data_IF_216185538929
#
_entry.id   IF_216185538929
#
_cell.length_a   1.000
_cell.length_b   1.000
_cell.length_c   1.000
_cell.angle_alpha   90.00
_cell.angle_beta   90.00
_cell.angle_gamma   90.00
#
_symmetry.space_group_name_H-M   'P 1'
#
loop_
_entity.id
_entity.type
_entity.pdbx_description
1 polymer ?
#
# COMPACT_ATOMS: atom_id res chain seq x y z
N UNK A 1 1.18 -17.39 19.50
CA UNK A 1 2.60 -17.29 18.21
C UNK A 1 1.63 -17.81 17.27
N UNK A 2 1.02 -16.98 15.96
CA UNK A 2 0.73 -17.51 14.72
C UNK A 2 1.77 -16.81 14.11
N UNK A 3 2.76 -17.50 13.67
CA UNK A 3 3.91 -17.05 13.02
C UNK A 3 4.11 -17.31 11.96
N UNK A 4 5.06 -16.93 10.77
CA UNK A 4 5.15 -16.54 9.81
C UNK A 4 4.08 -17.27 8.49
N UNK A 5 3.32 -17.69 8.32
CA UNK A 5 2.84 -18.79 7.70
C UNK A 5 1.04 -18.01 8.17
N UNK A 6 0.82 -17.25 7.53
CA UNK A 6 -0.92 -16.49 6.98
C UNK A 6 -1.33 -17.38 6.06
N UNK A 7 -2.41 -17.08 6.09
CA UNK A 7 -2.73 -17.86 4.42
C UNK A 7 -2.82 -16.97 3.69
N UNK A 8 -2.74 -15.78 3.64
CA UNK A 8 -2.73 -14.77 3.18
C UNK A 8 -1.41 -14.70 2.47
N UNK A 9 0.00 -14.58 3.08
CA UNK A 9 0.85 -14.47 2.77
C UNK A 9 1.56 -15.80 1.54
N UNK A 10 0.64 -17.21 1.70
CA UNK A 10 1.28 -18.33 0.91
C UNK A 10 0.18 -17.60 -0.55
N UNK A 11 -0.81 -17.18 -0.61
CA UNK A 11 -1.90 -16.88 -1.45
C UNK A 11 -1.04 -15.23 -2.21
N UNK A 12 -0.59 -14.53 -2.00
CA UNK A 12 -0.06 -13.47 -2.31
C UNK A 12 1.38 -13.65 -2.60
N UNK A 13 2.09 -14.38 -2.08
CA UNK A 13 3.13 -15.19 -2.74
C UNK A 13 3.48 -16.10 -4.17
N UNK A 14 1.82 -16.53 -4.02
CA UNK A 14 1.50 -17.45 -5.34
C UNK A 14 1.12 -15.99 -6.76
N UNK A 15 0.68 -15.01 -5.50
CA UNK A 15 0.17 -14.04 -6.92
C UNK A 15 1.24 -13.09 -7.58
N UNK A 16 1.90 -12.88 -6.70
CA UNK A 16 3.04 -11.70 -6.80
C UNK A 16 4.65 -12.73 -6.84
N UNK A 17 5.09 -13.38 -7.56
CA UNK A 17 5.58 -14.65 -8.53
C UNK A 17 7.07 -13.47 -8.98
N UNK A 18 8.18 -14.49 -8.76
CA UNK A 18 9.42 -13.35 -8.92
C UNK A 18 9.22 -13.20 -10.74
N UNK A 19 9.02 -13.84 -11.28
CA UNK A 19 8.31 -13.43 -12.67
C UNK A 19 8.11 -12.29 -12.93
N UNK A 20 7.05 -12.23 -12.40
CA UNK A 20 5.68 -10.67 -12.50
C UNK A 20 6.59 -9.60 -11.60
N UNK A 21 7.11 -9.90 -11.06
CA UNK A 21 7.89 -8.73 -10.12
C UNK A 21 8.81 -8.13 -10.90
N UNK A 22 9.80 -9.18 -11.94
CA UNK A 22 10.73 -8.76 -12.73
C UNK A 22 10.35 -7.85 -13.69
N UNK A 23 8.84 -8.63 -14.58
CA UNK A 23 8.00 -7.70 -15.26
C UNK A 23 8.00 -6.37 -15.12
N UNK A 24 7.00 -6.06 -13.39
CA UNK A 24 7.04 -4.59 -13.01
C UNK A 24 8.04 -3.59 -12.45
N UNK A 25 9.56 -4.04 -12.06
CA UNK A 25 10.14 -3.35 -11.88
C UNK A 25 10.91 -2.89 -13.28
N UNK A 26 11.17 -3.99 -14.56
CA UNK A 26 11.39 -3.27 -15.53
C UNK A 26 10.39 -2.14 -16.25
N UNK A 27 9.34 -2.84 -16.20
CA UNK A 27 8.70 -1.47 -16.15
C UNK A 27 8.97 -0.33 -15.49
N UNK A 28 9.13 -0.28 -14.28
CA UNK A 28 9.08 1.37 -13.47
C UNK A 28 10.62 1.90 -13.59
N UNK A 29 11.22 0.96 -13.73
CA UNK A 29 13.12 1.65 -14.19
C UNK A 29 12.75 2.50 -16.14
N UNK A 30 11.59 2.03 -16.78
CA UNK A 30 11.60 2.24 -17.73
C UNK A 30 10.54 3.67 -17.92
N UNK A 31 9.66 3.89 -17.48
CA UNK A 31 8.36 4.72 -17.51
C UNK A 31 8.00 4.91 -16.15
N UNK A 32 8.72 4.78 -15.58
CA UNK A 32 8.35 5.26 -13.48
C UNK A 32 7.60 4.51 -13.36
N UNK A 33 7.28 5.16 -11.72
CA UNK A 33 5.63 4.58 -11.39
C UNK A 33 4.94 4.91 -11.98
N UNK A 34 3.62 3.84 -11.65
CA UNK A 34 2.22 3.66 -12.10
C UNK A 34 1.55 5.06 -11.38
N UNK A 35 0.66 5.27 -12.64
CA UNK A 35 0.11 5.77 -12.32
C UNK A 35 -1.21 6.43 -11.23
N UNK A 36 -1.36 5.17 -10.58
CA UNK A 36 -2.21 5.28 -9.22
C UNK A 36 -0.64 5.65 -8.05
N UNK A 37 0.25 5.49 -8.47
CA UNK A 37 1.12 5.47 -7.26
C UNK A 37 1.82 7.30 -7.50
N UNK A 38 1.58 7.18 -8.81
CA UNK A 38 1.93 9.09 -8.99
C UNK A 38 0.76 9.82 -7.99
N UNK A 39 -0.13 9.67 -8.59
CA UNK A 39 -1.12 10.57 -7.95
C UNK A 39 -0.97 10.21 -6.48
N UNK A 40 -0.60 9.51 -5.74
CA UNK A 40 -0.44 9.23 -4.16
C UNK A 40 0.68 9.71 -3.73
N UNK A 41 1.29 9.75 -4.80
CA UNK A 41 3.08 10.48 -4.44
C UNK A 41 2.88 11.94 -4.46
N UNK A 42 1.67 12.38 -5.23
CA UNK A 42 1.81 14.01 -5.39
C UNK A 42 1.00 14.55 -4.51
N UNK A 43 -0.14 13.57 -3.89
CA UNK A 43 -0.95 13.71 -3.07
C UNK A 43 -1.08 13.97 -1.59
N UNK A 44 0.44 13.12 -1.28
CA UNK A 44 1.27 13.04 -0.27
C UNK A 44 2.49 14.34 0.00
N UNK A 45 3.09 14.68 -1.14
CA UNK A 45 3.78 15.95 -1.08
C UNK A 45 3.11 17.07 -1.24
N UNK A 46 2.00 17.74 -2.03
CA UNK A 46 1.32 18.34 -1.66
C UNK A 46 0.95 18.92 -0.41
N UNK A 47 0.03 18.24 0.43
CA UNK A 47 0.32 17.63 1.47
C UNK A 47 1.08 18.37 2.77
N UNK A 48 2.65 18.54 2.33
CA UNK A 48 3.81 19.00 3.02
C UNK A 48 4.27 18.39 3.79
N UNK A 49 4.19 16.79 4.13
CA UNK A 49 4.43 16.23 5.32
C UNK A 49 5.26 15.16 5.02
N UNK A 50 6.26 15.12 4.03
CA UNK A 50 6.87 13.89 3.17
C UNK A 50 7.84 13.97 4.52
N UNK A 51 8.93 14.71 4.86
CA UNK A 51 10.06 14.40 6.18
C UNK A 51 9.17 13.74 7.45
N UNK A 52 10.23 12.66 7.70
CA UNK A 52 10.16 11.84 8.97
C UNK A 52 10.15 10.35 8.11
N UNK A 53 9.79 9.28 8.93
CA UNK A 53 9.41 7.89 8.60
C UNK A 53 7.86 7.54 7.88
N UNK A 54 8.22 6.96 7.03
CA UNK A 54 7.50 6.46 5.68
C UNK A 54 6.68 4.85 6.48
N UNK A 55 5.83 4.88 6.90
CA UNK A 55 5.79 2.95 6.88
C UNK A 55 4.80 2.59 5.36
N UNK A 56 4.88 2.33 4.56
CA UNK A 56 4.45 1.56 3.40
C UNK A 56 3.59 0.05 3.24
N UNK A 57 2.79 0.38 3.94
CA UNK A 57 1.84 -1.32 3.89
C UNK A 57 1.69 -1.70 2.42
N UNK A 58 1.63 -3.00 2.66
CA UNK A 58 1.85 -3.78 1.04
C UNK A 58 2.95 -2.90 -0.23
N UNK A 59 4.20 -2.26 0.02
CA UNK A 59 4.77 -1.72 -0.73
C UNK A 59 5.43 -2.16 -1.85
N UNK A 60 4.95 -3.40 -2.27
CA UNK A 60 5.35 -4.27 -3.83
C UNK A 60 6.85 -4.01 -3.42
N UNK A 61 7.69 -3.69 -4.62
CA UNK A 61 9.48 -3.88 -4.72
C UNK A 61 9.27 -2.36 -4.16
N UNK A 62 8.62 -1.30 -3.44
CA UNK A 62 9.38 -0.10 -2.29
C UNK A 62 8.94 0.90 -3.83
N UNK A 63 7.90 0.91 -4.60
CA UNK A 63 7.77 1.91 -5.55
C UNK A 63 7.11 3.57 -4.97
N UNK A 64 6.34 3.22 -4.41
CA UNK A 64 5.98 4.31 -3.86
C UNK A 64 7.16 4.75 -3.03
N UNK A 65 7.70 3.76 -1.77
CA UNK A 65 8.73 3.90 -1.24
C UNK A 65 9.48 5.16 -1.70
N UNK A 66 10.68 4.56 -2.83
CA UNK A 66 11.60 5.32 -3.29
C UNK A 66 11.07 6.33 -3.78
N UNK A 67 9.97 6.41 -4.66
CA UNK A 67 9.44 7.69 -4.85
C UNK A 67 9.84 9.10 -3.54
N UNK A 68 8.80 8.93 -2.51
CA UNK A 68 9.06 9.57 -1.52
C UNK A 68 10.28 9.66 -0.42
N UNK A 69 11.26 8.81 -0.45
CA UNK A 69 12.34 9.02 -0.06
C UNK A 69 13.30 10.23 -0.50
N UNK A 70 13.23 10.21 -2.11
CA UNK A 70 13.73 11.04 -3.36
C UNK A 70 13.20 12.40 -3.55
N UNK A 71 11.87 12.66 -2.35
CA UNK A 71 11.40 13.82 -2.00
C UNK A 71 11.26 14.48 -0.70
N UNK A 72 12.01 13.77 0.01
CA UNK A 72 12.33 14.44 1.75
C UNK A 72 12.16 12.78 2.73
N UNK A 73 11.09 12.11 2.56
CA UNK A 73 10.88 11.34 3.48
C UNK A 73 12.67 10.72 4.18
N UNK A 74 12.95 10.73 5.54
CA UNK A 74 13.92 10.33 5.72
C UNK A 74 14.10 8.66 6.07
N UNK A 75 13.11 8.17 6.49
CA UNK A 75 13.56 6.45 6.55
C UNK A 75 12.07 6.03 5.84
N UNK A 76 12.20 4.61 5.91
CA UNK A 76 10.92 4.07 5.12
C UNK A 76 10.95 2.68 5.61
N UNK A 77 9.96 1.74 6.16
CA UNK A 77 9.62 1.03 6.55
C UNK A 77 8.65 0.38 5.47
N UNK A 78 9.50 -0.93 4.81
CA UNK A 78 8.40 -1.29 3.88
C UNK A 78 8.07 -2.28 4.02
N UNK A 79 6.57 -3.32 4.29
CA UNK A 79 5.79 -3.74 4.86
C UNK A 79 5.08 -4.59 3.42
N UNK A 80 5.63 -6.02 3.00
CA UNK A 80 4.64 -6.94 2.17
C UNK A 80 4.83 -8.31 2.70
N UNK A 81 3.52 -8.72 2.28
CA UNK A 81 3.44 -10.86 2.25
C UNK A 81 3.92 -11.23 1.11
N UNK A 82 4.62 -10.67 -0.17
CA UNK A 82 5.73 -11.49 -0.67
C UNK A 82 6.96 -11.32 -0.82
N UNK A 83 7.26 -12.38 -0.80
CA UNK A 83 9.38 -12.09 0.21
C UNK A 83 9.52 -11.92 -1.82
N UNK A 84 9.23 -12.15 -2.52
CA UNK A 84 9.52 -11.97 -3.92
C UNK A 84 9.59 -10.39 -4.13
N UNK A 85 8.92 -9.73 -3.87
CA UNK A 85 8.57 -8.12 -3.92
C UNK A 85 9.71 -7.68 -3.10
N UNK A 86 10.02 -7.81 -1.79
CA UNK A 86 10.91 -7.38 -1.24
C UNK A 86 12.44 -8.05 -1.45
N UNK A 87 12.65 -8.95 -1.63
CA UNK A 87 13.71 -9.19 -2.00
C UNK A 87 14.34 -8.46 -3.81
N UNK A 88 13.54 -8.39 -4.80
CA UNK A 88 13.47 -7.00 -5.31
C UNK A 88 13.62 -6.06 -5.45
N UNK A 89 13.34 -5.27 -3.96
CA UNK A 89 13.04 -4.09 -3.68
C UNK A 89 14.40 -3.96 -2.63
N UNK A 90 15.26 -5.07 -2.06
CA UNK A 90 16.35 -4.51 -1.68
C UNK A 90 17.11 -4.42 -2.85
N UNK A 91 17.18 -5.27 -3.67
CA UNK A 91 18.03 -5.38 -4.92
C UNK A 91 17.98 -3.61 -5.69
N UNK A 92 16.80 -2.97 -5.85
CA UNK A 92 16.46 -2.09 -5.87
C UNK A 92 17.04 -0.75 -5.47
N UNK A 93 16.91 -0.73 -4.06
CA UNK A 93 17.58 -0.11 -3.21
C UNK A 93 18.71 -0.09 -3.10
N UNK A 94 19.58 -1.41 -3.12
CA UNK A 94 20.94 -1.16 -3.25
C UNK A 94 21.82 -0.45 -4.86
N UNK A 95 20.94 -0.79 -5.86
CA UNK A 95 21.27 -0.12 -6.73
C UNK A 95 21.02 1.22 -7.04
N UNK A 96 20.21 2.35 -6.22
CA UNK A 96 19.81 3.69 -5.73
C UNK A 96 20.79 3.96 -4.35
N UNK A 97 21.66 3.09 -3.88
CA UNK A 97 22.45 3.79 -2.47
C UNK A 97 21.79 4.35 -1.39
N UNK A 98 20.30 3.32 -1.39
CA UNK A 98 19.13 3.43 -0.09
C UNK A 98 18.93 2.55 0.78
N UNK A 99 20.31 1.89 0.97
CA UNK A 99 19.25 0.49 1.67
C UNK A 99 19.55 0.83 3.29
N UNK A 100 20.46 1.83 3.52
CA UNK A 100 20.39 2.46 4.81
C UNK A 100 19.06 3.21 5.41
N UNK A 101 18.34 3.60 4.07
CA UNK A 101 17.20 4.14 4.24
C UNK A 101 15.78 3.39 4.44
N UNK A 102 15.91 2.30 3.96
CA UNK A 102 14.90 1.32 3.84
C UNK A 102 15.10 -0.35 4.73
N UNK A 103 13.58 -0.43 5.45
CA UNK A 103 13.92 -1.36 6.13
C UNK A 103 12.62 -2.25 5.41
N UNK A 104 12.79 -3.42 4.95
CA UNK A 104 12.01 -4.55 4.21
C UNK A 104 11.37 -5.36 5.37
N UNK A 105 10.23 -5.56 5.60
CA UNK A 105 9.50 -6.33 6.87
C UNK A 105 8.36 -7.10 6.12
N UNK A 106 8.73 -8.66 6.09
CA UNK A 106 7.95 -9.60 5.05
C UNK A 106 6.87 -10.50 6.12
N UNK A 107 5.74 -10.09 5.42
CA UNK A 107 4.32 -10.91 6.39
C UNK A 107 3.33 -9.94 6.21
N UNK A 108 2.42 -10.50 6.55
CA UNK A 108 0.90 -9.83 6.68
C UNK A 108 0.67 -8.35 7.58
N UNK A 109 0.62 -7.57 7.16
CA UNK A 109 0.91 -6.06 8.13
C UNK A 109 0.18 -6.58 9.35
N UNK A 110 -1.40 -6.87 9.44
CA UNK A 110 -1.91 -6.91 10.34
C UNK A 110 -1.43 -8.27 11.18
N UNK A 111 -0.61 -9.05 11.04
CA UNK A 111 0.37 -9.79 12.02
C UNK A 111 1.29 -8.94 12.67
N UNK A 112 2.30 -8.43 12.26
CA UNK A 112 3.26 -7.84 11.86
C UNK A 112 3.37 -6.42 12.83
N UNK A 113 2.41 -5.70 12.68
CA UNK A 113 2.42 -4.20 13.17
C UNK A 113 2.01 -4.15 14.28
N UNK A 114 1.90 -4.82 15.27
CA UNK A 114 2.31 -5.30 16.58
C UNK A 114 3.87 -4.72 16.85
N UNK A 115 4.36 -4.68 16.01
CA UNK A 115 5.58 -4.98 16.13
C UNK A 115 6.86 -3.58 15.77
N UNK A 116 6.05 -3.00 15.18
CA UNK A 116 6.09 -1.69 13.94
C UNK A 116 6.22 -0.51 14.78
N UNK A 117 6.99 0.49 14.75
CA UNK A 117 7.08 2.20 14.84
C UNK A 117 5.77 2.79 14.09
N UNK A 118 4.89 3.60 14.77
CA UNK A 118 4.05 5.06 14.54
C UNK A 118 4.85 5.43 13.55
N UNK A 119 4.31 5.86 12.31
CA UNK A 119 5.09 6.54 11.54
C UNK A 119 4.64 8.10 10.80
N UNK A 120 5.25 8.90 10.58
CA UNK A 120 4.84 10.13 10.26
C UNK A 120 4.05 9.70 9.02
N UNK A 121 4.20 9.52 8.37
CA UNK A 121 3.41 8.79 6.93
C UNK A 121 3.13 7.33 6.82
N UNK A 122 1.87 6.94 6.89
CA UNK A 122 1.61 5.68 6.12
C UNK A 122 1.02 5.31 5.39
N UNK A 123 1.77 4.75 3.97
CA UNK A 123 0.65 4.42 2.96
C UNK A 123 0.08 2.61 2.52
N UNK A 124 -1.13 2.65 1.66
CA UNK A 124 -1.97 1.44 1.23
C UNK A 124 -1.92 1.65 -0.23
N UNK A 125 -0.83 1.92 -1.30
CA UNK A 125 -1.69 1.95 -2.42
C UNK A 125 -1.63 0.38 -3.09
N UNK A 126 -3.08 0.55 -3.69
CA UNK A 126 -3.76 -0.72 -3.84
C UNK A 126 -3.75 -1.77 -3.20
N UNK A 127 -3.52 -1.30 -1.74
CA UNK A 127 -3.63 -2.79 -1.04
C UNK A 127 -5.06 -3.37 -0.33
N UNK A 128 -5.93 -1.94 -0.11
CA UNK A 128 -7.39 -2.15 0.42
C UNK A 128 -7.82 -3.12 -0.20
N UNK A 129 -8.01 -2.94 -1.83
CA UNK A 129 -8.48 -4.31 -2.35
C UNK A 129 -7.96 -5.69 -2.56
N UNK A 130 -6.90 -5.70 -1.89
CA UNK A 130 -6.68 -7.05 -2.10
C UNK A 130 -6.59 -7.90 -0.42
N UNK A 131 -7.18 -6.92 0.63
CA UNK A 131 -7.46 -8.15 1.76
C UNK A 131 -8.87 -7.94 2.07
N UNK A 132 -9.29 -9.53 2.62
CA UNK A 132 -10.55 -9.76 2.42
C UNK A 132 -11.41 -8.86 3.94
N UNK A 133 -10.86 -8.72 5.04
CA UNK A 133 -11.20 -7.52 6.22
C UNK A 133 -10.49 -6.63 6.53
N UNK A 134 -11.29 -5.14 5.87
CA UNK A 134 -10.67 -3.91 5.68
C UNK A 134 -10.63 -3.32 6.96
N UNK A 135 -11.71 -4.00 7.92
CA UNK A 135 -11.50 -3.06 9.29
C UNK A 135 -10.37 -3.56 9.99
N UNK A 136 -10.08 -4.71 10.33
CA UNK A 136 -8.83 -5.05 10.99
C UNK A 136 -7.17 -4.10 10.28
N UNK A 137 -7.20 -4.45 9.15
CA UNK A 137 -5.93 -3.68 7.88
C UNK A 137 -5.93 -2.16 8.21
N UNK A 138 -7.13 -1.25 8.04
CA UNK A 138 -7.47 0.06 8.04
C UNK A 138 -7.05 1.01 9.77
N UNK A 139 -7.83 -0.78 11.16
CA UNK A 139 -7.45 0.18 11.82
C UNK A 139 -6.18 -0.01 12.03
N UNK A 140 -4.97 -0.87 12.24
CA UNK A 140 -4.12 -0.70 12.47
C UNK A 140 -3.27 0.12 11.56
N UNK A 141 -3.47 0.31 9.92
CA UNK A 141 -2.84 1.66 9.33
C UNK A 141 -2.91 2.73 10.24
N UNK A 142 -4.26 2.98 10.75
CA UNK A 142 -4.94 4.08 11.54
C UNK A 142 -4.07 4.51 12.59
N UNK A 143 -3.86 3.54 13.05
CA UNK A 143 -3.30 3.48 14.89
C UNK A 143 -1.59 3.86 14.39
N UNK A 144 -1.06 3.36 13.49
CA UNK A 144 0.30 3.54 13.03
C UNK A 144 0.80 5.24 12.22
N UNK A 145 -0.62 5.76 11.99
CA UNK A 145 -0.56 7.00 11.29
C UNK A 145 -0.12 8.08 12.49
N UNK A 146 0.81 8.72 12.51
CA UNK A 146 0.77 9.67 12.90
C UNK A 146 0.35 10.98 12.68
N UNK A 147 0.53 11.23 11.54
CA UNK A 147 0.34 12.55 10.77
C UNK A 147 -0.43 12.49 9.18
N UNK A 148 -0.25 11.41 8.35
CA UNK A 148 -1.12 11.46 7.46
C UNK A 148 -1.05 9.81 7.36
N UNK A 149 -2.50 9.86 6.39
CA UNK A 149 -2.75 8.37 6.17
C UNK A 149 -3.06 8.37 4.58
N UNK A 150 -2.51 7.81 3.75
CA UNK A 150 -2.55 7.97 2.18
C UNK A 150 -3.31 6.80 1.63
N UNK A 151 -4.12 6.12 0.74
CA UNK A 151 -4.50 5.18 0.29
C UNK A 151 -5.16 5.30 -1.28
N UNK A 152 -4.90 4.44 -1.76
CA UNK A 152 -5.73 3.72 -3.37
C UNK A 152 -6.31 2.65 -3.44
N UNK A 153 -7.97 2.92 -3.54
CA UNK A 153 -8.88 1.86 -3.90
C UNK A 153 -9.46 1.49 -4.95
N UNK A 154 -10.15 1.01 -5.66
CA UNK A 154 -11.25 0.59 -6.68
C UNK A 154 -12.20 1.81 -6.08
N UNK A 155 -12.70 2.56 -6.95
CA UNK A 155 -13.97 3.18 -6.95
C UNK A 155 -15.22 1.90 -6.53
N UNK A 156 -16.08 2.72 -5.71
CA UNK A 156 -17.26 1.87 -5.55
C UNK A 156 -18.68 1.87 -7.14
N UNK A 157 -18.23 1.89 -8.35
CA UNK A 157 -18.81 2.04 -9.05
C UNK A 157 -19.03 0.75 -9.75
N UNK A 158 -20.83 0.33 -10.57
CA UNK A 158 -20.33 -0.93 -11.09
C UNK A 158 -19.84 -1.64 -11.91
N UNK A 159 -18.92 -0.63 -12.97
CA UNK A 159 -18.31 -1.06 -13.68
C UNK A 159 -16.94 -1.76 -13.32
N UNK A 160 -16.05 -0.96 -12.05
CA UNK A 160 -15.31 -1.09 -10.91
C UNK A 160 -15.13 -2.40 -10.45
N UNK A 161 -16.80 -3.22 -10.11
CA UNK A 161 -16.95 -4.02 -9.44
C UNK A 161 -17.33 -4.98 -10.48
N UNK A 162 -17.43 -4.74 -11.28
CA UNK A 162 -17.64 -6.15 -12.49
C UNK A 162 -16.08 -6.37 -12.92
N UNK A 163 -15.42 -5.19 -12.96
CA UNK A 163 -14.17 -5.76 -13.54
C UNK A 163 -13.55 -6.83 -12.46
N UNK A 164 -13.48 -6.22 -11.08
CA UNK A 164 -12.68 -7.02 -9.92
C UNK A 164 -13.84 -8.53 -10.22
N UNK A 165 -14.95 -8.30 -10.28
CA UNK A 165 -15.36 -9.76 -10.69
C UNK A 165 -15.09 -10.75 -11.64
N UNK A 166 -14.89 -9.88 -12.52
CA UNK A 166 -14.23 -10.96 -13.81
C UNK A 166 -13.18 -11.40 -13.32
N UNK A 167 -11.88 -10.73 -13.28
CA UNK A 167 -10.63 -10.42 -12.38
C UNK A 167 -10.73 -11.56 -11.79
N UNK A 168 -11.60 -11.65 -10.48
CA UNK A 168 -12.07 -12.77 -9.54
C UNK A 168 -12.40 -14.65 -10.16
N UNK A 169 -13.10 -14.27 -11.25
CA UNK A 169 -13.79 -15.54 -12.01
C UNK A 169 -12.58 -16.04 -12.70
N UNK A 170 -12.00 -14.93 -13.53
CA UNK A 170 -10.75 -15.69 -14.34
C UNK A 170 -9.40 -16.30 -13.14
N UNK A 171 -9.26 -15.97 -12.06
CA UNK A 171 -8.35 -16.43 -10.89
C UNK A 171 -8.94 -17.82 -10.41
N UNK A 172 -9.93 -18.24 -10.27
CA UNK A 172 -10.91 -19.47 -9.81
C UNK A 172 -10.77 -20.13 -10.92
N UNK A 173 -11.09 -19.69 -12.19
CA UNK A 173 -10.72 -21.23 -13.42
C UNK A 173 -9.71 -21.47 -13.17
N UNK A 174 -8.21 -20.46 -13.36
CA UNK A 174 -7.21 -20.67 -13.23
C UNK A 174 -6.55 -21.42 -12.15
N UNK A 175 -7.50 -21.64 -10.76
CA UNK A 175 -7.12 -22.05 -9.63
C UNK A 175 -6.13 -21.09 -9.09
N UNK A 176 -6.27 -20.19 -9.16
CA UNK A 176 -5.19 -19.69 -8.67
C UNK A 176 -6.44 -18.57 -7.54
N UNK A 177 -6.02 -18.82 -5.58
CA UNK A 177 -6.78 -19.02 -4.67
C UNK A 177 -6.63 -17.32 -4.47
N UNK A 178 -6.17 -16.12 -4.84
CA UNK A 178 -5.90 -14.17 -4.84
C UNK A 178 -7.43 -14.22 -5.13
N UNK A 179 -7.53 -13.34 -4.38
CA UNK A 179 -9.30 -12.25 -4.58
C UNK A 179 -8.92 -10.98 -4.34
N UNK A 180 -9.90 -10.14 -5.14
CA UNK A 180 -9.72 -8.69 -5.15
C UNK A 180 -10.97 -8.02 -4.24
N UNK A 181 -11.46 -7.27 -3.77
CA UNK A 181 -12.47 -6.96 -3.25
C UNK A 181 -12.73 -5.27 -3.51
N UNK A 182 -13.88 -5.13 -3.06
CA UNK A 182 -14.46 -3.90 -3.28
C UNK A 182 -15.11 -3.57 -2.49
N UNK A 183 -14.86 -2.45 -1.17
CA UNK A 183 -14.62 -1.97 -0.27
C UNK A 183 -15.85 -1.10 -0.01
N UNK A 184 -16.77 -0.33 0.93
CA UNK A 184 -17.14 0.55 1.33
C UNK A 184 -16.36 1.38 1.49
N UNK A 185 -16.03 2.42 0.23
CA UNK A 185 -15.58 3.95 0.93
C UNK A 185 -15.85 4.73 1.42
N UNK A 186 -17.51 5.27 1.54
CA UNK A 186 -18.21 5.61 2.86
C UNK A 186 -17.64 4.92 4.05
N UNK A 187 -17.67 3.77 4.33
CA UNK A 187 -17.63 2.97 5.52
C UNK A 187 -15.88 3.36 5.72
N UNK A 188 -15.19 3.25 4.65
CA UNK A 188 -13.27 3.45 5.54
C UNK A 188 -13.49 5.21 5.21
N UNK A 189 -14.26 5.89 4.72
CA UNK A 189 -13.94 7.69 5.29
C UNK A 189 -14.34 7.68 6.57
N UNK A 190 -15.63 7.29 6.99
CA UNK A 190 -16.57 7.64 8.14
C UNK A 190 -15.18 6.62 9.47
N UNK A 191 -14.65 5.92 8.89
CA UNK A 191 -13.50 5.17 10.39
C UNK A 191 -12.13 5.98 9.93
N UNK A 192 -11.50 6.86 9.34
CA UNK A 192 -10.63 7.36 9.43
C UNK A 192 -10.98 8.83 9.97
N UNK A 193 -12.18 9.06 9.50
CA UNK A 193 -12.59 10.88 9.89
C UNK A 193 -12.89 10.35 11.74
N UNK A 194 -13.21 8.94 12.12
CA UNK A 194 -13.42 8.89 13.47
C UNK A 194 -12.20 8.76 14.67
N UNK A 195 -11.24 8.42 13.58
CA UNK A 195 -9.71 8.81 14.38
C UNK A 195 -8.99 9.85 14.67
N UNK A 196 -9.91 11.11 13.79
CA UNK A 196 -9.58 12.08 13.98
C UNK A 196 -8.46 13.04 12.40
N UNK A 197 -8.62 12.05 11.48
CA UNK A 197 -8.05 12.51 10.04
C UNK A 197 -8.89 13.09 9.35
N UNK A 198 -8.32 14.04 8.72
CA UNK A 198 -9.59 15.02 7.49
C UNK A 198 -9.11 14.65 6.33
N UNK A 199 -9.37 14.49 5.97
CA UNK A 199 -9.51 14.87 3.92
C UNK A 199 -8.45 16.15 3.46
N UNK A 200 -7.55 16.03 2.89
CA UNK A 200 -6.48 16.87 2.35
C UNK A 200 -6.82 16.93 0.98
N UNK A 201 -6.30 15.68 0.42
CA UNK A 201 -6.73 15.60 -1.15
C UNK A 201 -7.40 14.43 -1.52
N UNK A 202 -8.04 14.22 -2.46
CA UNK A 202 -8.96 13.19 -3.39
C UNK A 202 -8.73 13.49 -4.94
N UNK A 203 -8.08 12.53 -5.70
CA UNK A 203 -7.62 12.43 -6.88
C UNK A 203 -8.44 11.25 -7.44
N UNK A 204 -8.75 10.83 -8.42
CA UNK A 204 -9.32 9.84 -9.63
C UNK A 204 -9.11 9.49 -9.97
N UNK A 205 -8.90 8.35 -11.28
CA UNK A 205 -8.61 7.10 -12.35
C UNK A 205 -9.54 7.27 -12.69
N UNK A 206 -10.12 6.82 -13.91
CA UNK A 206 -11.07 6.20 -14.21
C UNK A 206 -11.81 4.59 -13.44
N UNK A 207 -10.77 3.97 -12.93
CA UNK A 207 -11.15 2.87 -11.87
C UNK A 207 -10.73 2.88 -10.54
N UNK A 208 -9.65 4.38 -10.23
CA UNK A 208 -9.31 4.30 -8.39
C UNK A 208 -9.41 5.36 -8.10
N UNK A 209 -10.16 5.67 -6.94
CA UNK A 209 -9.43 6.59 -6.09
C UNK A 209 -7.89 6.65 -5.08
N UNK A 210 -8.13 7.73 -5.10
CA UNK A 210 -6.91 8.28 -4.34
C UNK A 210 -6.77 8.80 -3.41
N UNK A 211 -7.05 8.92 -1.75
CA UNK A 211 -7.08 9.48 -1.01
C UNK A 211 -6.05 9.98 -0.18
N UNK A 212 -5.64 11.42 0.41
CA UNK A 212 -4.91 11.67 1.34
C UNK A 212 -5.36 12.19 2.79
N UNK A 213 -5.48 11.93 3.64
CA UNK A 213 -6.24 12.08 4.44
C UNK A 213 -4.88 12.83 5.92
N UNK A 214 -5.05 14.16 6.31
CA UNK A 214 -4.39 14.79 7.30
C UNK A 214 -4.73 13.98 8.55
N UNK A 215 -3.96 14.11 10.11
CA UNK A 215 -4.60 14.47 11.28
C UNK A 215 -4.80 15.89 11.62
N UNK A 216 -6.11 15.93 12.51
CA UNK A 216 -6.08 16.92 12.77
C UNK A 216 -5.12 17.58 13.85
N UNK A 217 -4.29 18.85 13.94
CA UNK A 217 -4.08 19.30 14.75
C UNK A 217 -4.69 19.24 16.14
N UNK A 218 -4.06 18.79 17.49
CA UNK A 218 -5.27 19.37 18.78
C UNK A 218 -4.79 20.74 18.72
N UNK A 219 -5.66 21.26 18.78
CA UNK A 219 -5.63 22.89 19.40
C UNK A 219 -5.26 22.46 21.22
#
# INVERSE_FOLDING_TARGET
MRGCCSPFNEVAGRQFDAEKVAGEIASYRKNGPGQTTRLLRDGIVEAGLVDGLLLDIGAGFGALTFELLERGSALAIAVDASASYLAAGAREAAARRQTDRIEFVHGDFVDVAARLPTADVVSLDRVVCCYPHVEPLLGQAIEHAARMLALSYPHASWFARAALGTDNLKRRITGNPFRTFAHSPAAMDAMIRRAGFVLASRRRTWMWSIDVFVRRARW
#
